data_IF_534772525936
#
_entry.id   IF_534772525936
#
_cell.length_a   1.000
_cell.length_b   1.000
_cell.length_c   1.000
_cell.angle_alpha   90.00
_cell.angle_beta   90.00
_cell.angle_gamma   90.00
#
_symmetry.space_group_name_H-M   'P 1'
#
loop_
_entity.id
_entity.type
_entity.pdbx_description
1 polymer ?
#
# COMPACT_ATOMS: atom_id res chain seq x y z
N UNK A 1 -10.92 9.32 -8.27
CA UNK A 1 -9.15 9.27 -7.51
C UNK A 1 -9.42 9.92 -6.44
N UNK A 2 -8.64 9.33 -5.39
CA UNK A 2 -8.15 10.31 -4.37
C UNK A 2 -6.91 10.25 -4.46
N UNK A 3 -5.93 11.31 -3.69
CA UNK A 3 -4.48 11.66 -3.64
C UNK A 3 -4.02 11.48 -2.15
N UNK A 4 -3.31 10.43 -1.63
CA UNK A 4 -3.18 10.46 -0.66
C UNK A 4 -1.30 10.36 -0.18
N UNK A 5 -1.01 11.58 0.75
CA UNK A 5 0.39 11.65 0.99
C UNK A 5 0.66 10.99 2.08
N UNK A 6 1.24 10.14 2.26
CA UNK A 6 1.50 9.08 3.35
C UNK A 6 3.15 9.78 3.54
N UNK A 7 3.02 9.39 4.93
CA UNK A 7 4.63 10.02 5.59
C UNK A 7 5.46 8.80 6.00
N UNK A 8 6.58 8.99 5.43
CA UNK A 8 7.80 7.49 5.80
C UNK A 8 6.98 6.85 7.30
N UNK A 9 7.57 5.82 7.57
CA UNK A 9 6.83 4.81 8.59
C UNK A 9 5.55 4.75 8.74
N UNK A 10 4.72 5.64 7.92
CA UNK A 10 3.50 5.17 8.59
C UNK A 10 2.76 4.03 7.76
N UNK A 11 1.70 3.49 8.57
CA UNK A 11 1.21 2.58 8.04
C UNK A 11 -0.45 2.44 6.87
N UNK A 12 -0.43 2.53 6.16
CA UNK A 12 -0.97 2.42 4.93
C UNK A 12 -2.10 1.48 5.38
N UNK A 13 -2.30 0.14 4.91
CA UNK A 13 -2.80 -1.12 5.31
C UNK A 13 -2.42 -1.85 6.39
N UNK A 14 -2.88 -2.72 7.39
CA UNK A 14 -2.31 -3.82 7.36
C UNK A 14 -3.20 -5.48 7.35
N UNK A 15 -2.60 -5.71 7.37
CA UNK A 15 -2.87 -7.61 7.39
C UNK A 15 -4.31 -7.84 7.87
N UNK A 16 -4.93 -8.48 7.25
CA UNK A 16 -6.44 -9.20 7.43
C UNK A 16 -7.58 -7.78 7.07
N UNK A 17 -6.79 -6.52 7.09
CA UNK A 17 -7.57 -5.24 7.42
C UNK A 17 -8.64 -5.67 5.84
N UNK A 18 -9.89 -5.37 5.58
CA UNK A 18 -10.59 -5.29 4.70
C UNK A 18 -10.19 -4.57 3.55
N UNK A 19 -9.89 -4.57 2.11
CA UNK A 19 -9.32 -4.02 1.24
C UNK A 19 -11.30 -3.00 0.84
N UNK A 20 -11.29 -2.01 1.01
CA UNK A 20 -12.00 -0.91 0.65
C UNK A 20 -11.48 -0.47 -0.78
N UNK A 21 -10.47 0.19 -0.68
CA UNK A 21 -9.30 1.11 -1.66
C UNK A 21 -8.23 0.06 -2.13
N UNK A 22 -7.97 0.28 -3.29
CA UNK A 22 -6.60 0.03 -3.84
C UNK A 22 -5.85 1.13 -4.18
N UNK A 23 -4.47 1.44 -4.22
CA UNK A 23 -3.74 2.29 -4.51
C UNK A 23 -2.58 1.68 -5.37
N UNK A 24 -2.44 2.87 -6.08
CA UNK A 24 -1.45 3.18 -7.18
C UNK A 24 -0.49 4.10 -6.55
N UNK A 25 1.25 3.79 -6.71
CA UNK A 25 2.31 4.54 -5.90
C UNK A 25 2.65 5.76 -7.13
N UNK A 26 1.97 6.48 -6.87
CA UNK A 26 2.96 7.56 -8.04
C UNK A 26 4.17 8.09 -7.56
N UNK A 27 4.42 8.70 -6.16
CA UNK A 27 5.96 8.31 -6.29
C UNK A 27 6.27 8.04 -4.64
N UNK A 28 7.42 7.68 -4.35
CA UNK A 28 8.06 6.86 -3.36
C UNK A 28 8.00 5.46 -2.95
N UNK A 29 7.95 4.85 -1.61
CA UNK A 29 8.51 3.72 -1.98
C UNK A 29 7.45 2.97 -0.53
N UNK A 30 6.62 1.84 -1.01
CA UNK A 30 6.31 1.33 0.02
C UNK A 30 7.02 -0.23 0.45
N UNK A 31 7.07 -0.22 1.66
CA UNK A 31 7.51 -2.12 1.91
C UNK A 31 6.07 -2.86 2.30
N UNK A 32 6.51 -3.81 1.69
CA UNK A 32 4.85 -4.86 1.91
C UNK A 32 5.90 -6.00 2.78
N UNK A 33 5.68 -5.95 3.96
CA UNK A 33 6.18 -6.94 5.03
C UNK A 33 5.08 -7.59 5.23
N UNK A 34 6.08 -8.61 4.97
CA UNK A 34 5.31 -10.28 5.54
C UNK A 34 6.55 -10.99 6.50
N UNK A 35 5.95 -11.67 7.27
CA UNK A 35 6.14 -12.67 8.73
C UNK A 35 7.73 -12.70 8.38
N UNK A 36 8.19 -13.52 6.97
CA UNK A 36 9.38 -13.54 6.44
C UNK A 36 10.41 -13.05 5.58
N UNK A 37 9.73 -11.85 4.93
CA UNK A 37 9.77 -11.26 3.80
C UNK A 37 9.56 -9.94 3.92
N UNK A 38 10.50 -8.85 3.44
CA UNK A 38 10.28 -7.66 3.07
C UNK A 38 10.54 -7.40 1.84
N UNK A 39 9.09 -7.00 0.95
CA UNK A 39 9.11 -6.21 -0.64
C UNK A 39 9.24 -4.68 -0.86
N UNK A 40 9.63 -4.40 -1.13
CA UNK A 40 9.66 -2.70 -1.65
C UNK A 40 9.30 -2.59 -3.13
N UNK A 41 8.09 -1.73 -2.83
CA UNK A 41 7.41 -1.65 -4.17
C UNK A 41 7.28 0.20 -3.93
N UNK A 42 7.90 0.30 -5.39
CA UNK A 42 7.72 1.55 -6.48
C UNK A 42 7.25 1.79 -6.98
N UNK A 43 7.31 3.08 -7.90
CA UNK A 43 6.54 3.86 -8.57
C UNK A 43 5.44 2.93 -9.53
N UNK A 44 4.66 3.17 -9.49
CA UNK A 44 3.48 2.44 -10.86
C UNK A 44 3.46 1.41 -10.13
N UNK A 45 3.43 0.34 -8.99
CA UNK A 45 2.91 -0.46 -8.00
C UNK A 45 1.67 -0.47 -7.59
N UNK A 46 0.63 -1.51 -7.55
CA UNK A 46 -0.64 -1.03 -7.35
C UNK A 46 -0.20 -2.30 -5.86
N UNK A 47 -1.30 -1.55 -4.54
CA UNK A 47 -1.18 -2.15 -3.61
C UNK A 47 -3.19 -1.87 -3.27
N UNK A 48 -3.60 -3.46 -2.94
CA UNK A 48 -4.73 -3.87 -2.97
C UNK A 48 -5.17 -4.95 -4.34
N UNK A 49 -5.18 -6.38 -3.79
CA UNK A 49 -5.39 -7.36 -4.79
C UNK A 49 -6.93 -7.68 -5.15
N UNK A 50 -7.38 -7.14 -6.42
CA UNK A 50 -8.80 -7.53 -6.66
C UNK A 50 -9.47 -8.60 -6.51
N UNK A 51 -8.86 -9.55 -6.52
CA UNK A 51 -8.76 -10.77 -6.21
C UNK A 51 -9.22 -11.70 -4.86
N UNK A 52 -8.92 -10.29 -3.72
CA UNK A 52 -8.47 -10.81 -2.06
C UNK A 52 -9.59 -9.70 -1.08
N UNK A 53 -10.12 -10.17 -0.29
CA UNK A 53 -11.26 -9.49 0.45
C UNK A 53 -10.29 -8.58 1.16
N UNK A 54 -9.04 -9.28 1.60
CA UNK A 54 -8.01 -8.46 2.93
C UNK A 54 -7.14 -8.47 2.29
N UNK A 55 -6.05 -7.52 3.19
CA UNK A 55 -4.78 -7.20 3.21
C UNK A 55 -4.35 -8.50 3.04
N UNK A 56 -3.17 -8.90 2.72
CA UNK A 56 -2.08 -10.12 2.82
C UNK A 56 -0.74 -10.04 3.55
N UNK A 57 -0.83 -8.67 3.97
CA UNK A 57 0.46 -8.27 4.45
C UNK A 57 0.34 -6.93 4.87
N UNK A 58 1.47 -6.24 5.73
CA UNK A 58 1.31 -4.83 6.33
C UNK A 58 2.22 -4.06 5.23
N UNK A 59 1.43 -2.90 5.01
CA UNK A 59 1.98 -2.38 4.24
C UNK A 59 2.49 -0.88 4.67
N UNK A 60 3.51 -0.58 4.61
CA UNK A 60 4.33 0.67 5.24
C UNK A 60 5.19 1.44 4.27
N UNK A 61 4.86 3.23 4.27
CA UNK A 61 5.72 3.79 3.26
C UNK A 61 7.02 3.88 3.60
N UNK A 62 8.26 3.76 3.57
CA UNK A 62 9.49 3.17 3.36
C UNK A 62 9.96 5.14 3.43
N UNK A 63 9.42 5.68 2.55
CA UNK A 63 9.59 7.00 2.25
C UNK A 63 8.56 7.70 2.10
N UNK A 64 8.64 9.26 2.01
CA UNK A 64 7.02 9.84 1.91
C UNK A 64 6.85 9.72 0.40
N UNK A 65 5.68 9.09 0.62
CA UNK A 65 5.14 8.24 -0.21
C UNK A 65 3.64 9.05 -1.24
N UNK A 66 3.09 9.10 -2.35
CA UNK A 66 2.21 9.67 -2.67
C UNK A 66 1.58 8.91 -3.48
N UNK A 67 0.32 8.35 -3.08
CA UNK A 67 -0.62 7.44 -3.28
C UNK A 67 -1.74 8.11 -4.22
N UNK A 68 -2.17 7.19 -5.10
CA UNK A 68 -3.55 7.44 -5.85
C UNK A 68 -4.40 6.10 -5.21
N UNK A 69 -5.91 6.35 -4.68
CA UNK A 69 -6.63 5.64 -4.12
C UNK A 69 -7.38 5.56 -4.62
N UNK A 70 -8.00 4.57 -5.13
CA UNK A 70 -9.37 4.17 -6.01
C UNK A 70 -10.05 3.55 -5.20
N UNK A 71 -11.76 3.37 -5.27
CA UNK A 71 -12.33 2.69 -4.30
C UNK A 71 -13.18 1.45 -5.36
N UNK A 72 -13.24 0.33 -4.52
CA UNK A 72 -13.40 -0.65 -4.86
C UNK A 72 -15.15 -0.83 -5.12
#
# INVERSE_FOLDING_TARGET
>A
MEILNVQANQTIAKRKDKVKEWYLIQEGSVIQKFDFAEIVLEKNAIIGVLASDCFPCDYIAQTNTKLAAFTC
#
